data_IF_619378886521
#
_entry.id   IF_619378886521
#
_cell.length_a   1.000
_cell.length_b   1.000
_cell.length_c   1.000
_cell.angle_alpha   90.00
_cell.angle_beta   90.00
_cell.angle_gamma   90.00
#
_symmetry.space_group_name_H-M   'P 1'
#
loop_
_entity.id
_entity.type
_entity.pdbx_description
1 polymer ?
#
# COMPACT_ATOMS: atom_id res chain seq x y z
N UNK A 1 0.80 -9.16 -4.73
CA UNK A 1 0.55 -8.96 -6.12
C UNK A 1 1.84 -9.59 -6.86
N UNK A 2 1.84 -9.61 -8.28
CA UNK A 2 2.74 -9.92 -8.94
C UNK A 2 3.62 -8.24 -9.38
N UNK A 3 4.86 -7.96 -8.50
CA UNK A 3 5.80 -6.83 -8.42
C UNK A 3 6.04 -6.93 -9.61
N UNK A 4 6.37 -5.32 -10.65
CA UNK A 4 7.50 -5.09 -11.26
C UNK A 4 8.52 -4.76 -11.11
N UNK A 5 9.56 -5.75 -11.78
CA UNK A 5 11.06 -5.34 -11.55
C UNK A 5 11.85 -4.20 -12.36
N UNK A 6 12.68 -3.73 -11.64
CA UNK A 6 13.59 -2.57 -11.96
C UNK A 6 13.69 -2.74 -13.45
N UNK A 7 13.70 -1.65 -14.54
CA UNK A 7 13.99 -1.64 -15.92
C UNK A 7 15.04 -0.72 -16.07
N UNK A 8 16.40 -0.55 -16.95
CA UNK A 8 17.69 0.18 -16.83
C UNK A 8 16.89 1.51 -18.26
N UNK A 9 16.15 1.26 -18.41
CA UNK A 9 16.17 2.37 -19.08
C UNK A 9 15.69 3.30 -18.90
N UNK A 10 16.07 4.80 -18.76
CA UNK A 10 15.14 6.13 -18.32
C UNK A 10 14.62 6.10 -19.67
N UNK A 11 13.71 6.25 -19.92
CA UNK A 11 12.21 6.81 -21.02
C UNK A 11 11.50 7.98 -20.21
N UNK A 12 11.62 9.07 -20.80
CA UNK A 12 10.51 10.04 -20.35
C UNK A 12 9.04 9.53 -20.43
N UNK A 13 8.74 9.48 -19.04
CA UNK A 13 7.27 8.95 -18.74
C UNK A 13 5.99 10.19 -19.14
N UNK A 14 5.34 9.54 -20.77
CA UNK A 14 4.18 9.81 -20.79
C UNK A 14 3.08 9.58 -20.29
N UNK A 15 2.34 9.87 -19.36
CA UNK A 15 1.47 9.35 -18.38
C UNK A 15 -0.17 9.04 -19.98
N UNK A 16 0.74 7.70 -20.72
CA UNK A 16 -0.90 7.37 -20.96
C UNK A 16 -0.80 5.39 -21.03
N UNK A 17 -2.22 5.60 -20.84
CA UNK A 17 -2.84 4.03 -19.93
C UNK A 17 -3.62 3.85 -21.55
N UNK A 18 -3.52 2.36 -21.54
CA UNK A 18 -4.00 1.93 -22.74
C UNK A 18 -5.57 2.19 -22.88
N UNK A 19 -6.70 1.88 -23.70
CA UNK A 19 -7.67 2.18 -24.12
C UNK A 19 -8.12 0.26 -23.29
N UNK A 20 -7.03 -0.69 -23.82
CA UNK A 20 -7.26 -1.64 -23.07
C UNK A 20 -7.45 -1.76 -21.47
N UNK A 21 -6.62 -1.01 -20.93
CA UNK A 21 -6.54 -0.68 -19.54
C UNK A 21 -7.43 0.20 -19.14
N UNK A 22 -8.08 1.39 -19.56
CA UNK A 22 -8.96 1.70 -19.25
C UNK A 22 -10.58 0.70 -19.16
N UNK A 23 -10.57 0.30 -20.42
CA UNK A 23 -11.69 -0.64 -20.47
C UNK A 23 -12.13 -2.21 -19.47
N UNK A 24 -10.89 -2.49 -18.75
CA UNK A 24 -10.53 -3.31 -17.65
C UNK A 24 -11.38 -2.83 -16.22
N UNK A 25 -10.46 -1.44 -16.02
CA UNK A 25 -10.49 -0.24 -14.86
C UNK A 25 -12.14 -0.18 -14.80
N UNK A 26 -13.09 0.32 -16.22
CA UNK A 26 -14.22 0.17 -15.92
C UNK A 26 -15.31 -0.65 -15.93
N UNK A 27 -14.87 -2.19 -16.29
CA UNK A 27 -15.53 -3.21 -15.81
C UNK A 27 -15.28 -3.80 -14.24
N UNK A 28 -13.72 -3.48 -13.57
CA UNK A 28 -13.63 -3.56 -12.43
C UNK A 28 -14.61 -2.29 -12.02
N UNK A 29 -14.90 -1.34 -12.25
CA UNK A 29 -15.34 -0.65 -11.13
C UNK A 29 -16.73 -0.63 -11.22
N UNK A 30 -17.54 -1.57 -11.90
CA UNK A 30 -18.81 -1.81 -12.19
C UNK A 30 -18.89 -3.02 -11.32
N UNK A 31 -17.73 -4.10 -11.52
CA UNK A 31 -18.06 -5.20 -10.34
C UNK A 31 -17.94 -4.96 -9.12
N UNK A 32 -17.05 -3.98 -8.69
CA UNK A 32 -16.15 -3.75 -7.51
C UNK A 32 -17.02 -2.86 -6.62
N UNK A 33 -18.55 -2.09 -7.51
CA UNK A 33 -18.94 -0.71 -6.67
C UNK A 33 -18.02 0.22 -6.65
N UNK A 34 -17.12 0.42 -6.76
CA UNK A 34 -16.30 1.38 -6.99
C UNK A 34 -15.64 2.28 -7.79
N UNK A 35 -15.28 3.62 -7.64
CA UNK A 35 -15.27 4.27 -8.53
C UNK A 35 -13.59 3.87 -9.08
N UNK A 36 -13.34 4.31 -10.61
CA UNK A 36 -12.04 4.18 -11.19
C UNK A 36 -10.93 4.80 -10.19
N UNK A 37 -11.25 5.99 -9.67
CA UNK A 37 -9.89 6.70 -9.32
C UNK A 37 -9.84 6.39 -8.00
N UNK A 38 -11.32 5.38 -6.97
CA UNK A 38 -10.37 4.41 -5.62
C UNK A 38 -9.89 3.06 -6.04
N UNK A 39 -10.36 2.80 -7.08
CA UNK A 39 -9.64 1.68 -7.53
C UNK A 39 -8.29 1.89 -8.04
N UNK A 40 -7.68 2.41 -8.57
CA UNK A 40 -6.43 2.90 -8.65
C UNK A 40 -5.31 3.74 -7.81
N UNK A 41 -6.15 4.34 -6.79
CA UNK A 41 -5.61 4.57 -5.58
C UNK A 41 -5.20 3.20 -4.42
N UNK A 42 -6.46 2.05 -4.03
CA UNK A 42 -5.93 1.40 -3.71
C UNK A 42 -4.81 0.00 -4.25
N UNK A 43 -5.27 0.27 -5.58
CA UNK A 43 -4.31 -0.54 -6.38
C UNK A 43 -3.05 -0.72 -6.15
N UNK A 44 -2.75 0.59 -6.09
CA UNK A 44 -1.31 1.45 -5.98
C UNK A 44 -0.64 1.20 -4.95
N UNK A 45 -1.31 1.18 -3.49
CA UNK A 45 -1.39 1.12 -2.34
C UNK A 45 -0.50 -0.07 -2.70
N UNK A 46 -1.23 -1.14 -2.45
CA UNK A 46 -0.40 -2.73 -2.97
C UNK A 46 0.97 -2.89 -3.57
N UNK A 47 1.63 -1.35 -4.22
CA UNK A 47 3.12 -1.78 -4.18
C UNK A 47 3.67 -1.19 -3.29
N UNK A 48 2.87 -0.96 -1.70
CA UNK A 48 3.83 -1.19 -0.72
C UNK A 48 4.09 -2.42 -0.07
N UNK A 49 3.89 -3.40 -0.38
CA UNK A 49 4.05 -4.92 -0.14
C UNK A 49 5.38 -5.04 -0.54
N UNK A 50 5.52 -4.22 -1.44
CA UNK A 50 6.61 -5.15 -2.46
C UNK A 50 8.29 -4.44 -1.68
N UNK A 51 8.75 -5.71 -1.67
CA UNK A 51 9.90 -6.15 -0.21
C UNK A 51 11.36 -5.42 -1.52
N UNK A 52 11.31 -5.45 -2.18
CA UNK A 52 12.42 -5.05 -3.08
C UNK A 52 12.27 -3.54 -3.59
N UNK A 53 10.86 -2.65 -3.44
CA UNK A 53 10.35 -1.55 -3.85
C UNK A 53 10.85 -1.47 -2.15
N UNK A 54 10.37 -1.41 -0.97
CA UNK A 54 10.78 -0.99 0.26
C UNK A 54 12.40 -1.13 0.17
N UNK A 55 13.04 -1.90 -0.08
CA UNK A 55 14.76 -1.85 -0.24
C UNK A 55 15.35 -0.76 -0.97
N UNK A 56 15.26 -0.95 -2.13
CA UNK A 56 14.85 0.37 -2.79
C UNK A 56 15.24 1.64 -2.46
N UNK A 57 13.73 1.81 -1.69
CA UNK A 57 13.24 2.91 -0.63
C UNK A 57 14.31 3.56 0.18
N UNK A 58 14.69 2.35 0.80
CA UNK A 58 15.41 2.02 2.14
C UNK A 58 16.89 2.60 2.09
N UNK A 59 17.41 2.51 0.53
CA UNK A 59 18.84 3.26 0.01
C UNK A 59 18.84 4.44 -0.64
N UNK A 60 17.50 5.04 -0.72
CA UNK A 60 17.90 6.45 -1.53
C UNK A 60 17.89 7.25 -0.18
N UNK A 61 18.62 8.28 -1.18
CA UNK A 61 19.39 9.63 -0.15
C UNK A 61 18.56 10.29 0.51
N UNK A 62 17.06 10.47 0.25
CA UNK A 62 15.80 11.16 0.63
C UNK A 62 14.85 10.19 1.09
N UNK A 63 15.02 9.54 2.03
CA UNK A 63 14.37 8.21 2.49
C UNK A 63 13.44 9.17 3.45
N UNK A 64 13.59 9.68 4.45
CA UNK A 64 12.67 9.94 5.46
C UNK A 64 11.48 10.60 4.69
N UNK A 65 12.36 11.58 3.34
CA UNK A 65 10.87 12.61 2.99
C UNK A 65 9.63 11.68 2.34
N UNK A 66 10.52 10.05 1.59
CA UNK A 66 9.71 9.40 0.37
C UNK A 66 8.62 8.83 1.63
N UNK A 67 8.88 8.00 2.47
CA UNK A 67 8.59 7.39 4.03
C UNK A 67 7.49 8.56 4.80
N UNK A 68 7.68 9.75 4.49
CA UNK A 68 6.51 10.74 5.71
C UNK A 68 5.05 10.66 4.26
N UNK A 69 5.62 10.85 2.81
CA UNK A 69 4.73 10.98 1.78
C UNK A 69 3.89 9.30 2.20
N UNK A 70 4.80 8.17 2.07
CA UNK A 70 4.17 6.84 1.96
C UNK A 70 3.51 6.53 3.14
N UNK A 71 3.60 7.21 4.25
CA UNK A 71 2.66 7.27 5.59
C UNK A 71 1.71 7.91 5.32
N UNK A 72 1.61 9.55 4.77
CA UNK A 72 0.20 10.12 4.78
C UNK A 72 -0.37 9.20 3.56
N UNK A 73 -0.20 8.54 2.86
CA UNK A 73 -0.90 7.69 2.19
C UNK A 73 -1.79 6.86 2.83
N UNK A 74 -2.81 7.04 3.46
CA UNK A 74 -3.86 6.64 4.33
C UNK A 74 -4.20 5.08 4.51
N UNK A 75 -3.69 3.90 4.63
CA UNK A 75 -4.36 2.58 4.75
C UNK A 75 -3.21 1.82 5.27
N UNK A 76 -2.53 2.34 6.42
CA UNK A 76 -1.85 1.85 7.30
C UNK A 76 -2.13 2.40 8.27
N UNK A 77 -3.17 2.11 9.20
CA UNK A 77 -3.13 2.58 10.49
C UNK A 77 -4.08 0.93 11.45
N UNK A 78 -4.06 0.03 10.97
CA UNK A 78 -4.58 -0.77 11.50
C UNK A 78 -3.84 -2.51 11.82
N UNK A 79 -2.39 -2.18 11.53
CA UNK A 79 -1.92 -3.39 11.80
C UNK A 79 -0.93 -3.24 12.76
N UNK A 80 -0.58 -1.67 13.74
CA UNK A 80 0.00 -1.44 14.85
C UNK A 80 -1.44 -1.64 16.38
N UNK A 81 -2.11 -1.95 16.08
CA UNK A 81 -3.47 -1.94 17.05
C UNK A 81 -3.34 -2.92 17.53
N UNK A 82 -3.07 -4.50 17.03
CA UNK A 82 -3.00 -5.75 17.37
C UNK A 82 -2.23 -6.20 18.36
N UNK A 83 -1.31 -5.67 18.85
CA UNK A 83 -0.02 -6.25 20.08
C UNK A 83 -0.27 -5.56 21.11
N UNK A 84 -1.64 -4.91 22.06
CA UNK A 84 -1.92 -4.90 23.04
C UNK A 84 -2.68 -5.64 23.90
N UNK A 85 -3.36 -6.68 23.60
CA UNK A 85 -4.52 -7.10 24.18
C UNK A 85 -4.42 -8.29 24.73
N UNK A 86 -2.95 -9.12 24.80
CA UNK A 86 -2.79 -10.68 25.33
C UNK A 86 -2.07 -10.37 26.63
N UNK A 87 -2.39 -9.12 27.25
CA UNK A 87 -1.60 -8.55 28.94
C UNK A 87 -2.69 -8.55 29.87
N UNK A 88 -3.97 -9.25 29.89
CA UNK A 88 -5.03 -9.47 30.77
C UNK A 88 -5.34 -10.49 31.23
N UNK A 89 -4.72 -11.54 31.28
CA UNK A 89 -4.93 -12.77 32.18
C UNK A 89 -3.60 -12.82 33.45
N UNK A 90 -4.40 -12.76 34.66
CA UNK A 90 -3.64 -13.25 36.03
C UNK A 90 -3.11 -11.67 36.87
N UNK A 91 -4.55 -11.00 37.24
CA UNK A 91 -4.35 -10.91 38.91
C UNK A 91 -5.51 -9.96 39.03
N UNK A 92 -6.59 -10.41 39.97
CA UNK A 92 -6.36 -10.82 41.55
C UNK A 92 -7.71 -11.60 42.16
N UNK A 93 -7.33 -13.03 42.34
CA UNK A 93 -9.28 -13.24 42.95
C UNK A 93 -8.98 -13.30 44.60
N UNK A 94 -10.06 -12.08 44.42
CA UNK A 94 -11.23 -11.80 45.57
C UNK A 94 -10.48 -12.11 47.09
N UNK A 95 -10.15 -11.03 47.78
CA UNK A 95 -9.82 -11.15 49.56
C UNK A 95 -11.81 -10.86 49.78
N UNK A 96 -11.55 -11.81 50.92
CA UNK A 96 -12.49 -11.28 52.21
C UNK A 96 -13.41 -10.14 52.12
#
# INVERSE_FOLDING_TARGET
MKFIKPKTTKKKVTWEISDKTLTILNYYSKYSQYSEEEIVDMFLENLLEDEGFIEWINKQRYKKRIEAILQDCELVSQMAASEQNNQSEESDGSDR
#
